data_IF_844733591948
#
_entry.id   IF_844733591948
#
_cell.length_a   1.000
_cell.length_b   1.000
_cell.length_c   1.000
_cell.angle_alpha   90.00
_cell.angle_beta   90.00
_cell.angle_gamma   90.00
#
_symmetry.space_group_name_H-M   'P 1'
#
loop_
_entity.id
_entity.type
_entity.pdbx_description
1 polymer ?
#
# COMPACT_ATOMS: atom_id res chain seq x y z
N UNK A 1 5.27 30.97 -3.54
CA UNK A 1 5.91 29.50 -3.04
C UNK A 1 5.36 28.37 -3.80
N UNK A 2 6.64 27.71 -4.19
CA UNK A 2 6.22 26.44 -5.14
C UNK A 2 5.00 25.30 -4.31
N UNK A 3 3.99 25.16 -5.04
CA UNK A 3 3.34 24.39 -4.29
C UNK A 3 3.75 22.87 -3.92
N UNK A 4 3.58 21.73 -2.85
CA UNK A 4 3.90 20.70 -2.97
C UNK A 4 2.92 19.69 -2.69
N UNK A 5 3.51 18.79 -3.49
CA UNK A 5 2.42 17.71 -3.52
C UNK A 5 3.12 16.56 -2.64
N UNK A 6 2.19 16.03 -1.27
CA UNK A 6 2.48 15.25 -0.60
C UNK A 6 1.69 14.06 -0.68
N UNK A 7 2.48 12.51 -0.56
CA UNK A 7 1.87 11.39 -0.82
C UNK A 7 2.16 10.84 0.29
N UNK A 8 1.18 10.74 1.01
CA UNK A 8 1.32 9.63 2.26
C UNK A 8 0.83 8.28 2.31
N UNK A 9 1.92 7.56 2.59
CA UNK A 9 1.89 5.98 2.17
C UNK A 9 1.67 5.32 3.78
N UNK A 10 0.70 5.02 3.85
CA UNK A 10 0.46 4.57 5.46
C UNK A 10 0.29 2.63 4.99
N UNK A 11 1.23 2.49 6.15
CA UNK A 11 1.39 1.24 6.54
C UNK A 11 0.60 0.27 7.69
N UNK A 12 0.17 -1.03 6.87
CA UNK A 12 -0.67 -1.73 7.97
C UNK A 12 -1.03 -0.94 9.52
N UNK A 13 -0.04 -0.70 10.33
CA UNK A 13 -0.01 -0.62 11.53
C UNK A 13 -1.02 1.05 11.85
N UNK A 14 -0.54 1.88 11.20
CA UNK A 14 -1.27 3.16 10.91
C UNK A 14 -2.80 2.86 10.86
N UNK A 15 -3.22 2.12 10.26
CA UNK A 15 -4.56 1.83 10.39
C UNK A 15 -5.09 1.26 11.24
N UNK A 16 -4.32 -0.16 11.48
CA UNK A 16 -5.20 -1.46 12.27
C UNK A 16 -4.32 -1.42 13.12
N UNK A 17 -4.63 -1.59 14.55
CA UNK A 17 -3.51 -1.60 15.81
C UNK A 17 -2.98 -3.17 15.71
N UNK A 18 -1.38 -3.64 15.97
CA UNK A 18 -0.75 -4.55 15.95
C UNK A 18 -0.03 -4.95 16.84
N UNK A 19 0.33 -5.92 16.92
CA UNK A 19 1.29 -6.43 18.50
C UNK A 19 0.33 -6.22 19.85
N UNK A 20 -1.16 -6.50 19.92
CA UNK A 20 -2.02 -6.38 21.09
C UNK A 20 -2.19 -8.28 21.49
N UNK A 21 -1.86 -8.10 23.03
CA UNK A 21 -1.81 -9.35 23.51
C UNK A 21 -2.85 -9.33 24.60
N UNK A 22 -4.04 -10.43 25.05
CA UNK A 22 -4.69 -9.98 26.06
C UNK A 22 -4.53 -10.73 27.20
N UNK A 23 -4.36 -9.53 28.10
CA UNK A 23 -3.34 -9.39 29.25
C UNK A 23 -4.04 -10.21 30.28
N UNK A 24 -4.97 -11.47 30.12
CA UNK A 24 -5.51 -12.28 30.45
C UNK A 24 -4.74 -13.89 30.29
N UNK A 25 -4.93 -13.60 29.20
CA UNK A 25 -4.49 -15.22 28.39
C UNK A 25 -2.92 -15.18 27.93
N UNK A 26 -2.36 -13.96 27.44
CA UNK A 26 -1.10 -14.09 26.51
C UNK A 26 -1.18 -14.17 25.62
N UNK A 27 -2.30 -14.14 24.85
CA UNK A 27 -2.31 -15.05 23.12
C UNK A 27 -2.91 -13.20 22.39
N UNK A 28 -2.12 -13.25 21.42
CA UNK A 28 -2.42 -12.47 19.96
C UNK A 28 -3.94 -11.98 19.89
N UNK A 29 -4.40 -10.82 20.33
CA UNK A 29 -5.93 -10.30 19.40
C UNK A 29 -6.08 -9.75 18.31
N UNK A 30 -6.79 -10.13 17.12
CA UNK A 30 -6.74 -9.78 16.20
C UNK A 30 -7.90 -8.50 16.27
N UNK A 31 -7.32 -7.69 15.64
CA UNK A 31 -8.18 -5.74 15.74
C UNK A 31 -9.73 -6.10 15.52
N UNK A 32 -10.53 -5.65 16.27
CA UNK A 32 -12.01 -5.60 16.08
C UNK A 32 -12.11 -4.30 15.08
N UNK A 33 -13.57 -4.34 14.51
CA UNK A 33 -13.66 -3.23 14.19
C UNK A 33 -13.51 -1.55 14.92
N UNK A 34 -13.85 -1.52 16.48
CA UNK A 34 -13.78 -0.81 16.61
C UNK A 34 -12.48 0.17 17.36
N UNK A 35 -11.21 -1.62 17.27
CA UNK A 35 -10.32 -1.03 17.37
C UNK A 35 -9.22 -0.31 16.10
N UNK A 36 -10.09 -0.91 14.90
CA UNK A 36 -9.57 0.08 13.63
C UNK A 36 -10.29 1.13 13.67
N UNK A 37 -11.15 1.63 13.94
CA UNK A 37 -12.01 2.63 14.33
C UNK A 37 -10.65 3.96 14.85
N UNK A 38 -11.07 3.52 16.22
CA UNK A 38 -10.09 3.97 17.34
C UNK A 38 -8.30 4.55 16.38
N UNK A 39 -7.80 3.36 15.92
CA UNK A 39 -6.58 3.68 15.04
C UNK A 39 -6.84 4.63 14.11
N UNK A 40 -7.62 4.69 13.58
CA UNK A 40 -7.27 5.34 11.71
C UNK A 40 -7.93 6.49 12.28
N UNK A 41 -8.86 6.92 13.30
CA UNK A 41 -9.29 8.59 14.17
C UNK A 41 -7.73 9.18 14.77
N UNK A 42 -6.94 8.08 15.62
CA UNK A 42 -5.76 8.97 15.72
C UNK A 42 -4.72 9.31 14.82
N UNK A 43 -4.71 8.54 13.55
CA UNK A 43 -4.27 8.30 12.72
C UNK A 43 -4.32 10.09 11.90
N UNK A 44 -5.67 9.95 11.49
CA UNK A 44 -6.28 11.28 10.61
C UNK A 44 -5.84 12.09 11.29
N UNK A 45 -5.75 12.68 13.01
CA UNK A 45 -5.66 13.58 14.05
C UNK A 45 -4.32 14.04 13.49
N UNK A 46 -3.57 13.19 13.32
CA UNK A 46 -2.11 13.43 12.88
C UNK A 46 -1.97 14.18 11.68
N UNK A 47 -2.51 13.56 10.72
CA UNK A 47 -2.77 14.35 9.08
C UNK A 47 -3.42 15.07 9.22
N UNK A 48 -4.09 15.50 9.95
CA UNK A 48 -4.73 17.16 10.18
C UNK A 48 -4.05 17.84 10.43
N UNK A 49 -3.26 17.53 12.07
CA UNK A 49 -2.51 18.45 12.23
C UNK A 49 -1.36 18.95 11.17
N UNK A 50 -0.77 17.74 10.70
CA UNK A 50 0.33 18.10 9.20
C UNK A 50 -0.48 19.11 8.15
N UNK A 51 -1.96 18.41 7.67
CA UNK A 51 -2.56 19.88 6.92
C UNK A 51 -2.71 21.12 7.69
N UNK A 52 -2.72 21.65 8.44
CA UNK A 52 -3.41 22.60 9.38
C UNK A 52 -1.63 23.50 9.28
N UNK A 53 -0.69 23.33 9.53
CA UNK A 53 0.76 23.46 9.52
C UNK A 53 1.00 23.45 8.29
N UNK A 54 0.54 22.86 6.87
CA UNK A 54 0.78 23.07 5.54
C UNK A 54 -0.22 23.46 4.58
N UNK A 55 -1.16 24.34 4.90
CA UNK A 55 -2.13 24.60 4.48
C UNK A 55 -2.26 24.49 2.89
N UNK A 56 -1.22 25.46 2.00
CA UNK A 56 -1.15 25.63 0.94
C UNK A 56 -0.50 24.25 -0.01
N UNK A 57 -0.10 23.52 0.83
CA UNK A 57 0.52 21.54 0.03
C UNK A 57 -1.25 21.15 -0.30
N UNK A 58 -0.93 20.38 -1.37
CA UNK A 58 -1.88 19.13 -2.00
C UNK A 58 -0.96 17.96 -0.58
N UNK A 59 -2.26 16.78 -1.15
CA UNK A 59 -2.22 15.61 0.24
C UNK A 59 -2.91 14.49 -0.92
N UNK A 60 -2.50 13.58 -0.49
CA UNK A 60 -2.89 12.21 -1.37
C UNK A 60 -2.81 10.85 -0.09
N UNK A 61 -3.43 10.37 0.35
CA UNK A 61 -3.34 9.10 1.08
C UNK A 61 -3.26 8.06 0.21
N UNK A 62 -2.36 7.14 0.62
CA UNK A 62 -2.51 5.85 0.27
C UNK A 62 -2.33 4.87 1.62
N UNK A 63 -3.02 3.96 1.68
CA UNK A 63 -2.72 2.78 2.82
C UNK A 63 -2.61 1.49 2.41
N UNK A 64 -1.77 0.32 3.09
CA UNK A 64 -2.05 -0.83 2.85
C UNK A 64 -3.01 -1.51 3.29
N UNK A 65 -3.46 -2.97 3.09
CA UNK A 65 -5.09 -3.44 3.72
C UNK A 65 -4.69 -4.66 4.24
N UNK A 66 -3.51 -4.55 4.83
CA UNK A 66 -3.61 -6.50 5.40
C UNK A 66 -3.20 -5.50 7.03
N UNK A 67 -4.21 -6.33 8.13
CA UNK A 67 -4.52 -7.90 7.78
C UNK A 67 -5.93 -7.80 7.24
N UNK A 68 -6.65 -6.49 6.79
CA UNK A 68 -8.09 -6.57 5.97
C UNK A 68 -8.50 -7.42 5.30
N UNK A 69 -7.19 -7.60 3.94
CA UNK A 69 -7.66 -8.87 3.00
C UNK A 69 -7.81 -9.58 3.23
N UNK A 70 -6.97 -10.29 4.09
CA UNK A 70 -6.66 -11.40 4.49
C UNK A 70 -7.98 -11.96 5.47
N UNK A 71 -8.58 -10.92 6.24
CA UNK A 71 -9.67 -11.32 6.80
C UNK A 71 -10.69 -11.35 6.04
N UNK A 72 -11.09 -10.87 4.82
CA UNK A 72 -12.50 -10.94 4.26
C UNK A 72 -12.13 -12.23 3.20
N UNK A 73 -10.43 -12.42 2.86
CA UNK A 73 -10.62 -13.91 2.23
C UNK A 73 -10.78 -14.97 3.05
N UNK A 74 -10.46 -14.92 4.75
CA UNK A 74 -10.89 -16.16 5.30
C UNK A 74 -12.57 -16.00 5.70
N UNK A 75 -13.05 -15.23 5.52
CA UNK A 75 -14.70 -15.19 5.57
C UNK A 75 -15.22 -15.90 4.91
N UNK A 76 -14.86 -15.23 3.40
CA UNK A 76 -15.10 -15.76 2.59
C UNK A 76 -14.85 -17.74 1.84
N UNK A 77 -13.38 -18.00 2.68
CA UNK A 77 -13.58 -19.52 2.63
C UNK A 77 -13.75 -20.11 3.61
N UNK A 78 -14.46 -19.69 4.80
CA UNK A 78 -15.20 -20.12 6.10
C UNK A 78 -16.63 -20.18 5.53
N UNK A 79 -17.33 -19.59 4.62
CA UNK A 79 -18.67 -19.32 4.27
C UNK A 79 -18.67 -20.15 2.53
N UNK A 80 -18.01 -21.20 2.07
CA UNK A 80 -17.72 -21.70 0.92
C UNK A 80 -18.87 -22.62 0.67
N UNK A 81 -19.28 -23.25 1.67
CA UNK A 81 -20.51 -24.19 1.51
C UNK A 81 -21.79 -23.32 1.25
N UNK A 82 -21.98 -22.27 1.81
CA UNK A 82 -23.06 -21.37 1.60
C UNK A 82 -23.18 -20.11 0.56
N UNK A 83 -22.11 -19.69 0.00
CA UNK A 83 -21.69 -18.82 -0.26
C UNK A 83 -20.86 -18.84 -1.50
N UNK A 84 -20.66 -18.19 -2.61
CA UNK A 84 -19.39 -18.40 -3.31
C UNK A 84 -18.34 -17.72 -2.77
N UNK A 85 -16.89 -18.36 -3.21
CA UNK A 85 -15.77 -17.74 -2.54
C UNK A 85 -15.80 -16.36 -3.05
N UNK A 86 -15.06 -14.91 -2.96
CA UNK A 86 -14.59 -14.30 -3.39
C UNK A 86 -13.16 -14.01 -3.79
N UNK A 87 -13.05 -13.39 -4.82
CA UNK A 87 -11.46 -13.70 -5.62
C UNK A 87 -11.07 -12.84 -5.27
N UNK A 88 -9.48 -12.57 -5.41
CA UNK A 88 -8.36 -12.08 -4.29
C UNK A 88 -8.78 -10.21 -4.83
N UNK A 89 -9.00 -10.12 -6.11
CA UNK A 89 -8.94 -8.73 -6.76
C UNK A 89 -10.46 -8.22 -6.23
N UNK A 90 -11.21 -9.00 -5.63
CA UNK A 90 -12.33 -8.48 -5.48
C UNK A 90 -12.34 -7.98 -3.81
N UNK A 91 -11.85 -8.81 -3.06
CA UNK A 91 -11.30 -8.48 -1.05
C UNK A 91 -10.25 -7.65 -1.71
N UNK A 92 -9.65 -7.09 -2.66
CA UNK A 92 -9.30 -5.68 -2.81
C UNK A 92 -9.73 -4.90 -3.25
N UNK A 93 -10.56 -4.63 -3.45
CA UNK A 93 -11.90 -3.78 -3.97
C UNK A 93 -12.14 -3.59 -2.42
N UNK A 94 -12.85 -4.59 -2.23
CA UNK A 94 -13.33 -4.51 -0.47
C UNK A 94 -12.81 -3.54 0.45
N UNK A 95 -11.50 -3.94 0.60
CA UNK A 95 -10.42 -3.44 1.52
C UNK A 95 -10.59 -2.13 1.27
N UNK A 96 -10.63 -1.85 -0.25
CA UNK A 96 -10.41 -0.30 -0.70
C UNK A 96 -11.49 0.39 0.33
N UNK A 97 -13.08 0.15 -0.14
CA UNK A 97 -14.16 0.78 0.17
C UNK A 97 -14.08 1.01 1.68
N UNK A 98 -13.62 -0.33 2.41
CA UNK A 98 -13.83 0.12 3.94
C UNK A 98 -12.96 0.77 4.54
N UNK A 99 -10.96 0.83 4.14
CA UNK A 99 -10.55 1.54 4.62
C UNK A 99 -10.28 2.92 4.14
N UNK A 100 -10.90 3.33 3.04
CA UNK A 100 -11.01 4.87 2.77
C UNK A 100 -12.53 5.49 3.57
N UNK A 101 -13.26 4.90 3.65
CA UNK A 101 -14.54 5.07 4.35
C UNK A 101 -14.14 5.43 6.47
N UNK A 102 -12.60 4.56 6.69
CA UNK A 102 -12.24 4.78 8.12
C UNK A 102 -11.52 6.13 7.85
N UNK A 103 -10.28 6.15 7.33
CA UNK A 103 -9.57 7.04 6.66
C UNK A 103 -10.40 8.92 6.34
N UNK A 104 -11.78 8.66 5.91
CA UNK A 104 -12.59 9.46 5.50
C UNK A 104 -12.54 10.36 6.88
N UNK A 105 -12.87 9.40 8.14
CA UNK A 105 -12.50 10.46 9.28
C UNK A 105 -11.82 11.75 9.60
N UNK A 106 -11.16 11.93 8.75
CA UNK A 106 -10.39 12.83 8.37
C UNK A 106 -11.19 14.08 7.92
N UNK A 107 -12.39 13.95 7.30
CA UNK A 107 -13.49 15.13 7.05
C UNK A 107 -13.83 15.63 8.84
N UNK A 108 -14.13 14.46 9.46
CA UNK A 108 -14.56 14.98 11.05
C UNK A 108 -13.35 16.26 11.86
N UNK A 109 -12.43 15.63 11.77
CA UNK A 109 -11.25 16.55 11.84
C UNK A 109 -10.98 17.52 11.68
N UNK A 110 -11.09 17.53 9.97
CA UNK A 110 -10.69 19.03 9.41
C UNK A 110 -12.19 20.16 9.44
N UNK A 111 -13.42 19.39 9.78
CA UNK A 111 -14.96 20.18 10.11
C UNK A 111 -14.80 20.43 11.72
N UNK A 112 -13.73 20.11 12.74
CA UNK A 112 -13.99 20.71 13.88
C UNK A 112 -12.58 21.55 14.09
N UNK A 113 -11.83 21.86 12.84
CA UNK A 113 -10.79 22.76 12.27
C UNK A 113 -11.19 23.72 12.15
N UNK A 114 -12.13 24.18 11.42
CA UNK A 114 -12.57 24.73 10.10
C UNK A 114 -11.97 24.52 9.34
N UNK A 115 -11.11 23.67 8.91
CA UNK A 115 -10.37 23.50 7.38
C UNK A 115 -11.49 23.20 6.60
N UNK A 116 -11.60 23.87 5.22
CA UNK A 116 -12.53 23.46 4.25
C UNK A 116 -12.19 22.48 3.00
N UNK A 117 -11.02 21.80 3.55
CA UNK A 117 -10.47 20.49 2.26
C UNK A 117 -11.76 19.21 2.86
N UNK A 118 -11.80 18.54 2.01
CA UNK A 118 -12.40 17.31 2.20
C UNK A 118 -11.67 15.93 1.55
N UNK A 119 -11.88 15.29 2.40
CA UNK A 119 -10.89 14.09 1.91
C UNK A 119 -12.01 12.89 1.50
N UNK A 120 -11.72 12.05 0.06
CA UNK A 120 -12.33 11.13 -0.81
C UNK A 120 -11.74 10.22 -1.46
N UNK A 121 -12.47 8.97 -0.63
CA UNK A 121 -12.07 7.42 -1.43
C UNK A 121 -12.36 6.98 -2.86
N UNK A 122 -11.13 6.75 -3.96
CA UNK A 122 -11.29 6.33 -5.29
C UNK A 122 -10.96 4.87 -4.50
N UNK A 123 -12.03 3.97 -5.31
CA UNK A 123 -11.62 2.33 -5.70
C UNK A 123 -10.68 2.30 -7.24
N UNK A 124 -9.21 2.39 -7.11
CA UNK A 124 -8.23 2.23 -7.65
C UNK A 124 -7.84 1.23 -8.06
N UNK A 125 -7.93 0.56 -9.75
CA UNK A 125 -7.12 -0.29 -10.43
C UNK A 125 -6.08 0.03 -10.63
N UNK A 126 -4.95 -0.79 -11.13
CA UNK A 126 -3.37 -0.63 -10.88
C UNK A 126 -2.80 -1.60 -11.71
N UNK A 127 -2.59 -1.35 -13.31
CA UNK A 127 -2.30 -2.14 -14.17
C UNK A 127 -0.72 -2.85 -13.51
N UNK A 128 -0.89 -4.61 -14.50
CA UNK A 128 0.52 -5.23 -14.02
C UNK A 128 0.76 -5.64 -15.22
N UNK A 129 2.40 -6.08 -15.49
CA UNK A 129 2.31 -6.88 -16.16
C UNK A 129 2.00 -8.20 -16.42
N UNK A 130 1.21 -8.86 -17.20
CA UNK A 130 1.18 -10.05 -17.45
C UNK A 130 2.09 -11.60 -16.96
N UNK A 131 3.31 -10.76 -17.88
CA UNK A 131 4.33 -12.05 -17.97
C UNK A 131 5.09 -11.74 -16.81
N UNK A 132 4.84 -10.85 -15.21
CA UNK A 132 5.90 -10.39 -14.25
C UNK A 132 6.10 -11.89 -13.71
N UNK A 133 7.13 -11.51 -13.21
CA UNK A 133 7.88 -12.99 -12.48
C UNK A 133 7.41 -13.33 -11.50
N UNK A 134 6.71 -12.00 -10.62
CA UNK A 134 5.76 -12.07 -9.29
C UNK A 134 4.23 -13.58 -9.70
N UNK A 135 4.14 -13.68 -10.75
CA UNK A 135 2.81 -15.15 -11.11
C UNK A 135 3.93 -15.89 -11.10
N UNK A 136 5.16 -16.41 -11.49
CA UNK A 136 5.51 -17.46 -11.51
C UNK A 136 5.94 -18.13 -9.95
N UNK A 137 6.87 -17.26 -9.60
CA UNK A 137 6.67 -17.55 -7.88
C UNK A 137 6.38 -16.62 -6.74
N UNK A 138 4.84 -16.92 -6.80
CA UNK A 138 3.93 -16.09 -5.19
C UNK A 138 5.03 -15.93 -4.25
N UNK A 139 4.92 -14.63 -3.80
CA UNK A 139 5.70 -14.14 -2.53
C UNK A 139 4.91 -13.60 -1.19
N UNK A 140 4.22 -12.77 -1.70
CA UNK A 140 3.47 -12.37 -0.89
C UNK A 140 2.45 -13.00 0.19
N UNK A 141 2.86 -12.76 1.30
CA UNK A 141 2.21 -13.67 2.05
C UNK A 141 0.70 -12.97 3.07
N UNK A 142 -0.44 -13.98 2.69
CA UNK A 142 -1.79 -13.32 2.78
C UNK A 142 -2.52 -13.65 3.34
N UNK A 143 -3.70 -13.65 4.72
CA UNK A 143 -4.21 -14.17 5.29
C UNK A 143 -3.78 -14.91 6.82
N UNK A 144 -4.07 -15.64 7.37
CA UNK A 144 -3.62 -16.41 8.91
C UNK A 144 -2.57 -17.01 8.65
N UNK A 145 -2.23 -17.48 9.98
CA UNK A 145 -1.27 -18.55 9.72
C UNK A 145 -1.40 -19.78 10.01
N UNK A 146 -1.07 -20.50 9.24
CA UNK A 146 -1.64 -22.53 9.83
C UNK A 146 -0.47 -22.93 9.64
N UNK A 147 -0.43 -24.32 10.28
CA UNK A 147 0.31 -25.95 10.41
C UNK A 147 0.66 -26.09 8.86
N UNK A 148 1.36 -27.07 9.19
CA UNK A 148 1.91 -27.13 7.39
C UNK A 148 0.81 -28.32 7.33
N UNK A 149 0.21 -28.95 7.93
CA UNK A 149 -0.92 -30.38 7.92
C UNK A 149 -1.49 -29.12 6.83
N UNK A 150 -2.35 -28.33 7.72
CA UNK A 150 -3.59 -27.52 7.52
C UNK A 150 -3.23 -26.66 6.11
N UNK A 151 -2.01 -26.23 6.19
CA UNK A 151 -1.70 -25.21 4.87
C UNK A 151 -1.46 -26.38 3.66
N UNK A 152 -1.23 -27.92 3.77
CA UNK A 152 -0.87 -28.58 2.50
C UNK A 152 -2.10 -29.10 2.01
N UNK A 153 -3.54 -29.47 3.33
CA UNK A 153 -4.53 -29.52 2.86
C UNK A 153 -5.51 -28.20 2.29
N UNK A 154 -5.27 -27.03 2.09
CA UNK A 154 -5.88 -26.22 1.41
C UNK A 154 -5.26 -25.76 -0.02
N UNK A 155 -3.75 -26.51 -0.10
CA UNK A 155 -3.42 -26.49 -1.08
C UNK A 155 -3.55 -27.28 -2.24
N UNK A 156 -3.90 -28.70 -1.38
CA UNK A 156 -4.62 -29.89 -2.17
C UNK A 156 -5.85 -29.55 -2.65
N UNK A 157 -6.89 -28.86 -1.51
CA UNK A 157 -8.28 -28.90 -1.76
C UNK A 157 -9.01 -27.38 -2.43
N UNK A 158 -7.97 -26.31 -2.34
CA UNK A 158 -8.28 -25.24 -2.86
C UNK A 158 -7.57 -24.41 -3.83
N UNK A 159 -6.62 -25.23 -3.97
CA UNK A 159 -5.58 -24.88 -5.00
C UNK A 159 -4.66 -23.81 -4.90
N UNK A 160 -4.46 -23.80 -3.38
CA UNK A 160 -3.42 -22.67 -2.87
C UNK A 160 -2.11 -22.47 -2.65
N UNK A 161 -1.67 -21.52 -3.15
CA UNK A 161 0.50 -21.57 -3.16
C UNK A 161 0.17 -21.40 -1.31
N UNK A 162 1.32 -21.89 -1.02
CA UNK A 162 1.68 -21.73 0.50
C UNK A 162 3.30 -22.03 0.52
N UNK A 163 3.63 -21.16 1.71
CA UNK A 163 4.72 -21.51 1.99
C UNK A 163 5.12 -20.98 3.38
N UNK A 164 6.38 -21.44 3.89
CA UNK A 164 7.13 -21.96 5.37
C UNK A 164 7.23 -19.88 5.82
N UNK A 165 6.70 -19.56 6.72
CA UNK A 165 6.47 -18.13 6.82
C UNK A 165 7.61 -18.04 7.94
N UNK A 166 7.63 -18.64 8.99
CA UNK A 166 8.29 -18.96 9.59
C UNK A 166 8.65 -20.04 11.07
N UNK A 167 9.59 -20.35 11.48
CA UNK A 167 9.50 -21.13 13.05
C UNK A 167 9.22 -20.53 14.12
N UNK A 168 8.31 -21.19 15.09
CA UNK A 168 7.53 -20.45 15.90
C UNK A 168 8.81 -21.14 17.00
N UNK A 169 8.79 -20.59 18.43
CA UNK A 169 9.09 -20.76 19.54
C UNK A 169 9.54 -22.19 19.78
N UNK A 170 8.80 -22.75 19.96
CA UNK A 170 8.77 -24.54 19.60
C UNK A 170 9.70 -25.01 18.35
N UNK A 171 10.19 -24.55 17.53
CA UNK A 171 10.82 -24.65 16.00
C UNK A 171 9.79 -25.18 15.63
N UNK A 172 8.43 -25.27 15.06
CA UNK A 172 7.79 -25.67 14.50
C UNK A 172 7.57 -24.85 13.49
N UNK A 173 7.31 -25.29 12.10
CA UNK A 173 6.52 -24.52 10.79
C UNK A 173 5.27 -23.76 11.09
N UNK A 174 5.42 -22.43 11.04
CA UNK A 174 4.58 -21.64 10.70
C UNK A 174 4.15 -21.47 8.95
N UNK A 175 3.04 -21.72 8.46
CA UNK A 175 2.74 -21.50 7.21
C UNK A 175 1.39 -21.03 6.46
N UNK A 176 1.74 -20.22 5.58
CA UNK A 176 0.85 -19.08 5.16
C UNK A 176 0.21 -19.07 3.89
N UNK A 177 -0.75 -18.65 3.17
CA UNK A 177 -1.16 -18.78 2.01
C UNK A 177 -0.09 -17.41 1.36
N UNK A 178 0.44 -18.17 -0.15
CA UNK A 178 1.15 -16.66 -0.86
C UNK A 178 0.12 -16.35 -2.12
N UNK A 179 0.16 -15.39 -2.74
CA UNK A 179 0.00 -14.86 -3.43
C UNK A 179 0.97 -14.31 -4.46
N UNK A 180 0.90 -14.14 -5.93
CA UNK A 180 1.68 -12.62 -6.64
C UNK A 180 1.90 -11.42 -6.33
N UNK A 181 3.50 -10.91 -6.72
CA UNK A 181 3.09 -9.78 -6.17
C UNK A 181 3.81 -9.25 -7.24
N UNK A 182 3.58 -8.52 -8.49
CA UNK A 182 3.93 -8.04 -9.44
C UNK A 182 4.18 -6.53 -9.47
N UNK A 183 4.56 -6.22 -10.37
CA UNK A 183 5.33 -4.55 -9.79
C UNK A 183 4.33 -3.53 -10.84
N UNK A 184 3.79 -2.81 -10.13
CA UNK A 184 2.86 -1.66 -10.75
C UNK A 184 3.43 -0.87 -11.78
N UNK A 185 2.30 -0.71 -13.41
CA UNK A 185 2.87 0.06 -13.95
C UNK A 185 2.15 1.04 -14.84
N UNK A 186 0.78 1.14 -14.20
CA UNK A 186 0.31 1.87 -14.53
C UNK A 186 -1.06 2.25 -13.73
N UNK A 187 -2.03 3.76 -13.54
CA UNK A 187 -3.39 3.50 -12.59
C UNK A 187 -4.19 3.95 -13.51
N UNK A 188 -5.51 3.82 -13.53
CA UNK A 188 -6.35 3.53 -14.14
C UNK A 188 -7.40 4.81 -14.46
N UNK A 189 -7.24 4.87 -12.92
CA UNK A 189 -8.20 6.36 -12.00
C UNK A 189 -7.38 7.67 -11.87
N UNK A 190 -6.09 7.35 -12.68
CA UNK A 190 -4.78 8.22 -12.18
C UNK A 190 -5.16 10.15 -12.59
N UNK A 191 -6.56 10.25 -13.60
CA UNK A 191 -7.43 11.45 -13.74
C UNK A 191 -8.71 11.89 -12.87
N UNK A 192 -9.16 10.84 -12.23
CA UNK A 192 -9.45 11.04 -11.31
C UNK A 192 -9.00 11.54 -10.19
N UNK A 193 -8.12 11.17 -9.78
CA UNK A 193 -6.81 11.68 -8.62
C UNK A 193 -6.82 13.11 -8.89
N UNK A 194 -6.37 13.69 -10.21
CA UNK A 194 -5.53 14.34 -10.19
C UNK A 194 -6.82 15.57 -10.10
N UNK A 195 -8.28 15.29 -11.03
CA UNK A 195 -9.26 16.29 -10.86
C UNK A 195 -9.51 16.77 -9.32
N UNK A 196 -9.52 15.89 -8.01
CA UNK A 196 -9.84 16.17 -6.95
C UNK A 196 -8.71 16.71 -6.10
N UNK A 197 -7.40 16.32 -6.69
CA UNK A 197 -6.57 17.72 -6.26
C UNK A 197 -6.63 18.90 -6.29
N UNK A 198 -7.33 18.83 -7.98
CA UNK A 198 -7.42 20.26 -8.49
C UNK A 198 -8.60 21.15 -7.65
N UNK A 199 -9.08 20.36 -7.67
CA UNK A 199 -10.71 20.59 -6.47
C UNK A 199 -10.10 21.12 -5.04
N UNK A 200 -8.64 20.74 -4.45
CA UNK A 200 -8.64 20.91 -3.29
C UNK A 200 -8.92 19.59 -2.10
N UNK A 201 -9.67 18.56 -2.67
CA UNK A 201 -9.62 17.50 -2.15
C UNK A 201 -8.48 16.84 -1.47
N UNK A 202 -8.30 16.28 -0.82
CA UNK A 202 -7.62 14.81 -0.92
C UNK A 202 -7.84 13.92 -0.73
N UNK A 203 -7.41 13.30 -2.24
CA UNK A 203 -7.70 11.87 -2.26
C UNK A 203 -7.51 10.99 -1.44
N UNK A 204 -7.99 9.83 -1.05
CA UNK A 204 -7.45 8.41 -0.58
C UNK A 204 -7.30 7.02 -1.64
N UNK A 205 -6.45 7.09 -1.91
CA UNK A 205 -6.39 6.03 -3.14
C UNK A 205 -5.29 4.92 -3.23
N UNK A 206 -5.29 4.38 -4.32
CA UNK A 206 -4.44 3.04 -4.54
C UNK A 206 -4.11 2.00 -3.10
N UNK A 207 -5.16 2.14 -2.39
CA UNK A 207 -5.43 0.94 -1.08
C UNK A 207 -4.81 -0.38 -1.22
N UNK A 208 -4.23 -0.25 -0.25
CA UNK A 208 -3.56 -2.44 -0.77
C UNK A 208 -2.83 -2.24 -1.60
N UNK A 209 -2.08 -1.44 -2.91
CA UNK A 209 -1.66 -1.14 -3.81
C UNK A 209 -2.14 -1.24 -5.01
N UNK A 210 -3.65 -0.89 -4.91
CA UNK A 210 -4.39 -1.23 -5.96
C UNK A 210 -5.35 -2.40 -6.48
N UNK A 211 -6.40 -2.32 -7.09
CA UNK A 211 -6.62 -3.44 -7.71
C UNK A 211 -5.69 -4.07 -8.81
N UNK A 212 -5.12 -5.24 -8.61
CA UNK A 212 -4.55 -5.75 -9.91
C UNK A 212 -4.92 -5.78 -11.04
N UNK A 213 -4.61 -5.68 -11.79
CA UNK A 213 -5.38 -5.56 -13.24
C UNK A 213 -4.45 -5.98 -14.26
N UNK A 214 -4.80 -6.63 -15.19
CA UNK A 214 -3.84 -6.75 -16.50
C UNK A 214 -4.41 -6.35 -18.09
N UNK A 215 -3.68 -5.62 -18.36
CA UNK A 215 -4.64 -5.57 -20.34
C UNK A 215 -5.05 -6.24 -20.84
N UNK A 216 -6.29 -6.50 -21.33
CA UNK A 216 -6.56 -7.58 -22.44
C UNK A 216 -6.01 -7.24 -23.85
N UNK A 217 -5.75 -8.66 -24.17
CA UNK A 217 -5.26 -8.39 -26.04
C UNK A 217 -6.63 -8.77 -26.61
N UNK A 218 -7.19 -7.90 -27.61
CA UNK A 218 -8.50 -7.47 -28.36
C UNK A 218 -8.29 -8.10 -29.31
N UNK A 219 -9.42 -9.13 -30.30
CA UNK A 219 -9.11 -9.24 -31.57
C UNK A 219 -9.94 -8.54 -32.51
N UNK A 220 -10.17 -7.99 -33.35
CA UNK A 220 -11.29 -7.75 -34.27
C UNK A 220 -11.94 -6.54 -33.71
N UNK A 221 -11.69 -6.11 -32.17
CA UNK A 221 -12.72 -4.84 -31.28
C UNK A 221 -13.16 -5.90 -30.40
N UNK A 222 -13.01 -7.34 -30.32
CA UNK A 222 -13.71 -7.68 -29.23
C UNK A 222 -12.56 -8.03 -28.14
N UNK A 223 -12.72 -8.11 -26.58
CA UNK A 223 -12.15 -7.89 -25.77
C UNK A 223 -12.61 -8.56 -24.32
N UNK A 224 -12.19 -9.80 -24.23
CA UNK A 224 -12.61 -10.98 -23.41
C UNK A 224 -12.04 -10.68 -21.66
N UNK A 225 -12.98 -10.33 -21.00
CA UNK A 225 -12.42 -9.75 -19.20
C UNK A 225 -12.57 -10.89 -18.37
N UNK A 226 -12.89 -10.87 -17.00
CA UNK A 226 -13.23 -12.05 -16.04
C UNK A 226 -14.78 -12.82 -16.76
N UNK A 227 -14.42 -13.74 -16.16
CA UNK A 227 -16.09 -14.91 -16.11
C UNK A 227 -16.65 -14.58 -18.06
N UNK A 228 -15.43 -14.34 -18.88
CA UNK A 228 -16.09 -14.49 -20.36
C UNK A 228 -16.18 -13.36 -21.00
N UNK A 229 -16.80 -12.18 -19.85
CA UNK A 229 -17.14 -11.09 -20.40
C UNK A 229 -16.97 -10.37 -21.56
N UNK A 230 -17.60 -10.35 -22.30
CA UNK A 230 -17.02 -9.92 -23.77
C UNK A 230 -17.37 -8.02 -24.16
N UNK A 231 -16.32 -7.25 -24.30
CA UNK A 231 -16.92 -6.11 -24.81
C UNK A 231 -16.48 -6.02 -26.52
N UNK A 232 -17.15 -5.25 -27.00
CA UNK A 232 -16.95 -4.83 -28.42
C UNK A 232 -16.72 -3.20 -28.61
N UNK A 233 -16.23 -3.39 -29.28
CA UNK A 233 -16.20 -1.79 -29.68
C UNK A 233 -14.71 -1.35 -30.85
N UNK A 234 -13.65 -0.16 -30.36
CA UNK A 234 -12.49 0.37 -31.25
C UNK A 234 -11.30 -0.96 -31.00
N UNK A 235 -10.83 -1.22 -32.12
CA UNK A 235 -9.79 -2.01 -32.35
C UNK A 235 -8.42 -1.09 -31.43
N UNK A 236 -7.52 -1.27 -30.80
CA UNK A 236 -6.62 -0.45 -29.95
C UNK A 236 -6.92 -0.09 -29.03
N UNK A 237 -8.36 -0.59 -27.78
CA UNK A 237 -8.94 -0.11 -26.80
C UNK A 237 -8.09 -1.00 -25.79
N UNK A 238 -7.97 0.04 -24.51
CA UNK A 238 -7.72 -0.30 -23.19
C UNK A 238 -8.55 -0.82 -22.41
N UNK A 239 -8.85 -1.95 -22.40
CA UNK A 239 -9.90 -3.19 -21.77
C UNK A 239 -9.11 -3.77 -20.90
N UNK A 240 -8.90 -3.84 -19.57
CA UNK A 240 -8.37 -4.54 -18.48
C UNK A 240 -9.49 -5.50 -17.82
N UNK A 241 -8.93 -6.76 -17.21
CA UNK A 241 -9.45 -7.66 -16.28
C UNK A 241 -8.61 -7.85 -15.08
N UNK A 242 -9.43 -8.07 -13.93
CA UNK A 242 -9.03 -8.22 -12.89
C UNK A 242 -8.06 -9.76 -12.39
N UNK A 243 -6.91 -9.73 -11.69
CA UNK A 243 -5.81 -11.09 -11.78
C UNK A 243 -5.73 -10.98 -9.83
N UNK A 244 -5.91 -12.34 -9.65
CA UNK A 244 -5.18 -12.70 -8.11
C UNK A 244 -4.00 -12.22 -8.04
N UNK A 245 -3.90 -11.42 -7.52
CA UNK A 245 -1.99 -10.88 -7.25
C UNK A 245 -2.65 -9.39 -5.72
N UNK A 246 -1.45 -9.16 -5.08
CA UNK A 246 -1.66 -8.32 -4.48
C UNK A 246 -0.43 -6.91 -4.63
N UNK A 247 -0.57 -5.88 -5.17
CA UNK A 247 0.78 -5.40 -5.78
C UNK A 247 1.55 -4.54 -3.87
N UNK A 248 2.37 -4.12 -4.22
CA UNK A 248 3.33 -3.52 -2.95
C UNK A 248 2.81 -2.29 -2.88
N UNK A 249 1.90 -2.05 -1.49
CA UNK A 249 1.82 -0.45 -2.08
C UNK A 249 2.65 0.90 -1.47
N UNK A 250 3.85 0.70 -1.23
CA UNK A 250 4.76 1.54 -1.63
C UNK A 250 5.42 1.65 -2.80
N UNK A 251 5.27 0.84 -3.54
CA UNK A 251 5.83 0.59 -4.85
C UNK A 251 4.68 1.84 -5.48
N UNK A 252 3.08 0.68 -5.28
CA UNK A 252 2.08 1.78 -6.11
C UNK A 252 2.15 3.12 -5.68
N UNK A 253 2.27 3.51 -4.21
CA UNK A 253 2.53 4.71 -3.52
C UNK A 253 3.54 5.61 -4.68
N UNK A 254 4.56 5.50 -4.81
CA UNK A 254 5.59 5.67 -5.63
C UNK A 254 5.45 6.01 -7.33
N UNK A 255 4.50 5.03 -7.71
CA UNK A 255 3.99 4.89 -9.23
C UNK A 255 3.17 6.24 -9.18
N UNK A 256 2.19 6.27 -8.46
CA UNK A 256 0.99 7.48 -8.35
C UNK A 256 2.17 8.87 -8.54
N UNK A 257 3.14 8.87 -7.40
CA UNK A 257 4.16 10.04 -7.54
C UNK A 257 4.52 10.29 -8.69
N UNK A 258 5.20 9.37 -9.28
CA UNK A 258 5.72 9.89 -10.59
C UNK A 258 4.46 10.09 -11.33
N UNK A 259 3.43 9.23 -11.71
CA UNK A 259 2.38 9.58 -12.67
C UNK A 259 2.22 11.22 -12.55
N UNK A 260 1.63 11.62 -11.27
CA UNK A 260 1.23 12.69 -11.11
C UNK A 260 1.99 13.77 -11.34
N UNK A 261 3.65 13.92 -10.99
CA UNK A 261 4.52 14.44 -11.52
C UNK A 261 4.98 14.43 -13.32
N UNK A 262 4.52 13.70 -13.77
CA UNK A 262 4.81 13.75 -15.51
C UNK A 262 3.46 14.42 -15.53
N UNK A 263 2.66 14.03 -15.66
CA UNK A 263 1.14 14.95 -16.12
C UNK A 263 1.43 15.87 -15.47
N UNK A 264 1.32 16.75 -14.20
CA UNK A 264 2.04 18.13 -14.27
C UNK A 264 2.99 18.81 -14.92
N UNK A 265 3.79 18.35 -15.29
CA UNK A 265 5.29 18.84 -16.67
C UNK A 265 4.36 18.72 -18.01
N UNK A 266 3.44 17.60 -17.95
CA UNK A 266 2.48 17.76 -19.52
C UNK A 266 1.28 18.71 -19.42
N UNK A 267 1.22 19.43 -18.27
CA UNK A 267 0.32 20.33 -18.04
C UNK A 267 1.24 21.68 -18.48
N UNK A 268 2.05 21.42 -18.72
CA UNK A 268 2.99 22.99 -18.19
C UNK A 268 3.11 23.49 -16.74
N UNK A 269 2.47 22.84 -15.43
CA UNK A 269 2.65 23.08 -14.34
C UNK A 269 3.98 22.40 -13.76
N UNK A 270 4.67 23.41 -12.64
CA UNK A 270 5.50 23.01 -11.93
C UNK A 270 4.71 22.32 -10.69
N UNK A 271 5.68 21.13 -10.14
CA UNK A 271 5.01 20.65 -9.22
C UNK A 271 5.90 19.70 -8.31
N UNK A 272 6.25 19.87 -6.96
CA UNK A 272 7.38 19.21 -6.25
C UNK A 272 6.14 18.05 -5.85
N UNK A 273 7.31 16.67 -5.56
CA UNK A 273 6.06 15.84 -5.32
C UNK A 273 6.91 15.20 -4.46
N UNK A 274 6.45 14.76 -2.92
CA UNK A 274 7.18 14.45 -2.03
C UNK A 274 6.46 12.98 -1.96
N UNK A 275 7.16 11.72 -1.28
CA UNK A 275 6.69 10.46 -0.45
C UNK A 275 6.93 9.96 0.98
N UNK A 276 6.12 10.62 1.30
CA UNK A 276 6.11 9.76 3.06
C UNK A 276 5.71 8.16 2.90
N UNK A 277 6.11 7.30 3.25
CA UNK A 277 6.21 5.66 3.68
C UNK A 277 6.11 6.27 5.45
N UNK A 278 4.78 5.63 5.90
CA UNK A 278 4.83 5.89 7.18
C UNK A 278 4.90 4.29 7.78
N UNK A 279 5.86 4.49 8.43
CA UNK A 279 5.80 2.83 9.09
C UNK A 279 6.27 2.54 10.99
N UNK A 280 6.12 1.94 11.64
CA UNK A 280 6.27 2.00 12.97
C UNK A 280 7.41 2.16 13.71
N UNK A 281 8.16 2.67 12.41
CA UNK A 281 10.10 2.80 12.71
C UNK A 281 10.54 4.28 12.77
N UNK A 282 11.37 4.76 13.20
CA UNK A 282 12.16 5.90 13.57
C UNK A 282 12.97 5.58 11.97
N UNK A 283 12.68 5.32 10.69
CA UNK A 283 13.28 5.33 9.60
C UNK A 283 14.13 4.40 9.32
N UNK A 284 15.01 3.97 8.37
CA UNK A 284 15.83 2.63 8.14
C UNK A 284 17.06 2.66 9.16
N UNK A 285 17.95 1.52 9.33
CA UNK A 285 18.64 1.60 10.48
C UNK A 285 19.32 0.00 9.88
N UNK A 286 21.10 0.39 9.71
CA UNK A 286 22.34 -0.94 9.63
C UNK A 286 22.21 -1.76 10.95
N UNK A 287 22.42 -2.88 10.51
CA UNK A 287 22.44 -3.55 11.47
C UNK A 287 21.45 -3.58 12.80
N UNK A 288 19.88 -3.47 12.30
CA UNK A 288 18.53 -3.47 13.22
C UNK A 288 18.68 -4.33 13.85
N UNK A 289 18.34 -4.30 15.48
CA UNK A 289 18.12 -4.51 17.04
C UNK A 289 19.56 -5.16 16.74
N UNK A 290 20.76 -4.66 16.87
CA UNK A 290 21.86 -5.17 16.91
C UNK A 290 22.63 -4.09 17.61
N UNK A 291 23.57 -4.36 18.83
CA UNK A 291 24.07 -3.24 19.51
C UNK A 291 25.19 -2.09 19.07
N UNK A 292 25.56 -2.59 17.18
CA UNK A 292 25.87 -1.84 16.64
C UNK A 292 25.10 -0.78 15.32
N UNK A 293 23.67 -0.71 15.73
CA UNK A 293 22.78 -0.38 15.15
C UNK A 293 23.39 1.00 14.77
N UNK A 294 22.85 1.58 13.87
CA UNK A 294 22.94 2.78 13.00
C UNK A 294 22.14 3.48 12.11
N UNK A 295 21.30 4.61 12.89
CA UNK A 295 20.50 5.39 11.99
C UNK A 295 20.62 5.98 10.71
N UNK A 296 19.98 5.61 9.70
CA UNK A 296 20.39 6.16 8.29
C UNK A 296 19.41 7.70 8.36
N UNK A 297 19.96 8.66 8.58
CA UNK A 297 19.16 10.02 8.74
C UNK A 297 19.01 10.26 7.13
N UNK A 298 20.09 10.17 6.16
CA UNK A 298 19.79 11.05 4.74
C UNK A 298 20.64 10.20 4.04
N UNK A 299 20.83 9.74 2.91
CA UNK A 299 20.78 9.04 1.46
C UNK A 299 20.60 9.46 0.35
N UNK A 300 21.89 9.60 -0.19
CA UNK A 300 21.40 9.81 -1.70
C UNK A 300 20.71 8.15 -2.37
N UNK A 301 20.18 8.25 -3.48
CA UNK A 301 19.62 7.63 -4.12
C UNK A 301 21.30 6.56 -4.37
N UNK A 302 21.91 6.46 -4.68
CA UNK A 302 23.12 5.73 -4.81
C UNK A 302 23.20 4.92 -3.76
N UNK A 303 23.58 6.04 -2.48
CA UNK A 303 23.95 5.34 -1.16
C UNK A 303 22.51 4.03 -0.72
N UNK A 304 21.65 4.50 -1.22
CA UNK A 304 20.28 3.69 -0.34
C UNK A 304 20.34 2.51 -1.74
N UNK A 305 20.77 2.80 -3.16
CA UNK A 305 20.27 1.41 -4.41
C UNK A 305 22.14 0.10 -3.30
N UNK A 306 23.31 0.87 -3.08
CA UNK A 306 24.10 0.27 -2.78
C UNK A 306 23.98 -0.42 -1.21
N UNK A 307 23.31 0.27 -0.67
CA UNK A 307 22.90 -0.78 0.91
C UNK A 307 21.71 -1.66 0.57
N UNK A 308 20.74 -1.46 -0.61
CA UNK A 308 19.96 -2.33 -0.93
C UNK A 308 20.43 -3.28 -1.65
N UNK A 309 21.34 -3.28 -2.55
CA UNK A 309 21.66 -4.61 -3.26
C UNK A 309 22.72 -5.19 -2.46
N UNK A 310 23.16 -4.75 -1.41
CA UNK A 310 24.05 -5.57 0.04
C UNK A 310 23.52 -6.65 0.83
N UNK A 311 21.63 -6.16 0.72
CA UNK A 311 20.91 -6.84 1.78
C UNK A 311 20.68 -6.32 3.36
N UNK A 312 21.28 -5.21 3.12
CA UNK A 312 20.87 -4.33 4.45
C UNK A 312 19.68 -4.53 5.03
N UNK A 313 18.90 -4.71 3.92
CA UNK A 313 17.32 -4.20 4.46
C UNK A 313 16.24 -5.61 4.21
N UNK A 314 15.45 -5.89 5.26
CA UNK A 314 14.76 -7.15 5.33
C UNK A 314 13.84 -7.00 4.37
N UNK A 315 13.85 -8.13 3.59
CA UNK A 315 12.38 -8.09 1.75
C UNK A 315 11.22 -8.13 2.52
N UNK A 316 11.15 -8.53 3.75
CA UNK A 316 9.31 -8.65 3.94
C UNK A 316 9.15 -7.08 4.62
N UNK A 317 9.80 -6.21 4.60
CA UNK A 317 9.77 -5.17 6.14
C UNK A 317 10.09 -3.56 5.32
N UNK A 318 11.80 -3.24 5.37
CA UNK A 318 12.12 -2.03 5.66
C UNK A 318 12.97 -2.22 3.84
N UNK A 319 13.09 -3.47 3.05
CA UNK A 319 13.40 -3.28 1.78
C UNK A 319 12.22 -2.98 0.36
N UNK A 320 10.87 -3.26 1.02
CA UNK A 320 10.53 -2.18 -0.43
C UNK A 320 10.42 -1.38 0.00
N UNK A 321 10.07 -0.65 1.39
CA UNK A 321 10.66 0.89 1.70
C UNK A 321 11.21 1.57 0.72
N UNK A 322 12.89 0.86 0.78
CA UNK A 322 13.34 1.67 0.52
C UNK A 322 13.49 1.61 -1.59
N UNK A 323 13.24 -0.04 -1.68
CA UNK A 323 13.12 0.08 -3.16
C UNK A 323 12.01 1.34 -4.00
N UNK A 324 10.98 1.46 -3.11
CA UNK A 324 9.79 2.44 -3.74
C UNK A 324 10.23 3.74 -3.49
N UNK A 325 11.52 4.48 -2.54
CA UNK A 325 11.49 5.51 -2.51
C UNK A 325 12.70 5.56 -2.92
N UNK A 326 14.09 4.84 -3.70
CA UNK A 326 14.68 5.34 -4.73
C UNK A 326 13.97 5.21 -5.96
N UNK A 327 13.05 4.11 -6.25
CA UNK A 327 12.57 4.23 -7.46
C UNK A 327 11.60 5.46 -8.09
N UNK A 328 10.86 6.33 -6.54
CA UNK A 328 10.54 7.36 -6.73
C UNK A 328 10.93 8.77 -6.66
N UNK A 329 12.53 8.94 -6.13
CA UNK A 329 13.26 9.60 -6.73
C UNK A 329 13.85 9.85 -8.22
N UNK A 330 14.42 8.04 -7.81
CA UNK A 330 15.32 7.99 -9.61
C UNK A 330 13.91 9.00 -10.65
N UNK A 331 12.72 8.27 -10.61
CA UNK A 331 12.05 9.00 -11.45
C UNK A 331 11.12 10.28 -11.69
N UNK A 332 12.44 11.59 -10.59
CA UNK A 332 11.99 12.70 -10.39
C UNK A 332 10.75 12.98 -9.57
N UNK A 333 10.66 12.18 -8.38
CA UNK A 333 10.31 12.92 -7.33
C UNK A 333 11.44 13.52 -6.37
N UNK A 334 11.02 14.42 -5.89
CA UNK A 334 11.66 15.91 -5.33
C UNK A 334 12.70 14.99 -4.16
N UNK A 335 11.78 14.27 -3.19
CA UNK A 335 12.71 13.50 -1.95
C UNK A 335 11.94 12.38 -1.45
N UNK A 336 12.08 11.34 -0.64
CA UNK A 336 11.07 10.46 -0.13
C UNK A 336 11.70 10.37 1.18
N UNK A 337 10.51 10.15 2.23
CA UNK A 337 11.10 9.84 3.52
C UNK A 337 9.81 8.93 4.08
N UNK A 338 10.63 7.93 4.92
CA UNK A 338 10.90 6.67 5.45
C UNK A 338 10.10 7.58 7.15
N UNK A 339 9.71 7.36 7.81
CA UNK A 339 9.15 7.63 9.31
C UNK A 339 7.84 7.28 10.17
N UNK A 340 7.76 7.61 11.40
CA UNK A 340 6.64 7.29 11.92
C UNK A 340 6.11 8.97 11.76
N UNK A 341 4.20 8.73 11.27
CA UNK A 341 3.88 9.69 11.22
C UNK A 341 3.89 10.79 12.80
N UNK A 342 4.19 10.51 13.80
CA UNK A 342 3.87 11.20 15.21
C UNK A 342 5.82 12.25 14.81
N UNK A 343 6.37 11.37 14.41
CA UNK A 343 7.50 12.20 13.73
C UNK A 343 7.85 12.94 12.34
N UNK A 344 6.46 13.15 12.02
CA UNK A 344 6.79 13.97 10.38
C UNK A 344 7.53 15.15 10.03
N UNK A 345 7.13 15.94 11.30
CA UNK A 345 7.97 17.60 11.18
C UNK A 345 9.30 17.28 11.63
N UNK A 346 9.76 16.34 12.32
CA UNK A 346 11.15 16.35 12.80
C UNK A 346 12.18 15.90 11.43
N UNK A 347 11.21 15.12 10.71
CA UNK A 347 11.68 14.13 9.84
C UNK A 347 12.04 15.05 8.48
N UNK A 348 11.23 15.88 8.47
CA UNK A 348 11.33 16.99 7.55
C UNK A 348 12.82 17.97 7.91
N UNK A 349 12.96 18.35 9.19
CA UNK A 349 13.85 18.98 9.77
C UNK A 349 15.15 17.91 9.67
N UNK A 350 15.26 16.62 9.36
CA UNK A 350 16.17 16.36 9.23
C UNK A 350 16.69 15.22 10.49
N UNK A 351 16.02 15.80 11.62
CA UNK A 351 16.24 14.75 12.85
C UNK A 351 15.64 13.55 13.34
N UNK A 352 14.54 13.01 12.77
CA UNK A 352 13.80 11.94 12.59
C UNK A 352 13.70 11.21 11.27
N UNK A 353 13.57 9.79 11.51
CA UNK A 353 13.23 9.52 10.06
C UNK A 353 14.45 8.75 9.13
N UNK A 354 13.84 8.50 7.89
CA UNK A 354 15.34 8.42 6.81
C UNK A 354 14.60 9.32 5.38
N UNK A 355 15.45 10.42 5.22
CA UNK A 355 15.37 11.20 4.00
C UNK A 355 16.09 10.65 3.10
N UNK A 356 16.22 10.28 1.73
CA UNK A 356 16.49 9.44 0.12
C UNK A 356 16.09 11.03 -0.66
N UNK A 357 17.20 11.58 -1.17
CA UNK A 357 17.60 12.62 -1.94
C UNK A 357 17.92 11.94 -3.31
N UNK A 358 17.41 12.59 -4.60
CA UNK A 358 18.90 12.45 -5.75
C UNK A 358 20.10 11.96 -5.54
#
# INVERSE_FOLDING_TARGET
MKKVLRIFAFGGNEVSPTGITDPKTGKSIVPDIPMQWQKTADTTKLVADILEKHPQDLFVLTHGNGPQVGNILLRSENSRDILHPIPLDICGADTQGAMAYMLAQLNNELAVRGISKKAAGIVTQVVVNKDDKGFKDPTKYVGPAYSKAEAMERHEKNGWDVKCYKKNDKGEEVWRKVVPSPDPIDIVEIEAVEALLNAGMVPITVGGGGIPVVETEGKNGEYKTNYDITFKGKSGAKVYRGVEAVIDKDLASALLGTMLLKRAKENGQTLDVSLTIFTGEDGAKLNYQKPNQVDLRKLTVAEAQDLYDKGNFPAGSMGPKIKAAIEFVRNGGSVAYISKTELFEETLKGKAGTTIVP
#
